data_IF_508905192475
#
_entry.id   IF_508905192475
#
_cell.length_a   1.000
_cell.length_b   1.000
_cell.length_c   1.000
_cell.angle_alpha   90.00
_cell.angle_beta   90.00
_cell.angle_gamma   90.00
#
_symmetry.space_group_name_H-M   'P 1'
#
loop_
_entity.id
_entity.type
_entity.pdbx_description
1 polymer ?
#
# COMPACT_ATOMS: atom_id res chain seq x y z
N UNK A 1 0.94 11.57 -8.65
CA UNK A 1 1.88 10.62 -8.95
C UNK A 1 2.14 9.08 -9.63
N UNK A 2 2.82 8.47 -10.34
CA UNK A 2 2.23 7.01 -10.33
C UNK A 2 2.86 6.37 -9.04
N UNK A 3 1.94 5.46 -8.30
CA UNK A 3 2.09 4.33 -7.37
C UNK A 3 3.29 3.56 -7.34
N UNK A 4 3.63 3.44 -8.39
CA UNK A 4 4.76 2.69 -9.35
C UNK A 4 6.15 2.73 -8.54
N UNK A 5 6.33 4.25 -8.33
CA UNK A 5 7.72 4.95 -7.67
C UNK A 5 7.47 4.88 -5.77
N UNK A 6 6.35 4.54 -5.48
CA UNK A 6 5.97 4.39 -4.04
C UNK A 6 6.23 3.13 -3.40
N UNK A 7 5.66 1.62 -4.29
CA UNK A 7 5.60 0.90 -4.07
C UNK A 7 6.99 0.59 -4.46
N UNK A 8 8.19 1.02 -5.26
CA UNK A 8 9.41 0.88 -5.42
C UNK A 8 10.63 1.40 -3.96
N UNK A 9 9.93 2.32 -3.23
CA UNK A 9 11.01 2.93 -2.82
C UNK A 9 10.01 1.90 -1.28
N UNK A 10 9.06 1.33 -1.43
CA UNK A 10 8.91 0.46 -0.06
C UNK A 10 9.51 -1.28 0.01
N UNK A 11 9.80 -1.33 -1.30
CA UNK A 11 11.17 -2.39 -1.79
C UNK A 11 12.43 -2.46 -1.27
N UNK A 12 12.86 -1.62 -1.38
CA UNK A 12 14.01 -0.49 -1.39
C UNK A 12 14.01 -0.61 0.18
N UNK A 13 12.96 0.32 0.98
CA UNK A 13 13.23 0.11 2.37
C UNK A 13 13.30 -1.20 3.01
N UNK A 14 12.07 -2.14 2.66
CA UNK A 14 12.18 -3.36 3.02
C UNK A 14 13.66 -4.17 2.93
N UNK A 15 14.64 -3.91 1.99
CA UNK A 15 15.78 -4.54 1.75
C UNK A 15 16.80 -4.08 2.71
N UNK A 16 16.84 -2.65 3.46
CA UNK A 16 17.26 -2.65 4.39
C UNK A 16 17.22 -2.56 5.36
N UNK A 17 18.06 -3.02 6.40
CA UNK A 17 18.12 -2.83 7.84
C UNK A 17 18.76 -1.32 8.38
N UNK A 18 19.11 -0.59 7.58
CA UNK A 18 19.99 0.55 8.51
C UNK A 18 18.94 1.67 8.55
N UNK A 19 18.64 2.35 9.28
CA UNK A 19 17.83 3.47 9.77
C UNK A 19 18.17 4.62 9.07
N UNK A 20 19.02 4.98 8.79
CA UNK A 20 20.03 6.30 7.83
C UNK A 20 19.45 6.10 5.99
N UNK A 21 19.73 4.64 5.55
CA UNK A 21 19.39 4.39 4.30
C UNK A 21 17.89 4.36 4.21
N UNK A 22 17.20 4.18 4.99
CA UNK A 22 15.74 4.26 5.07
C UNK A 22 15.29 5.68 5.46
N UNK A 23 16.03 6.22 6.41
CA UNK A 23 15.26 7.98 6.22
C UNK A 23 15.66 8.85 4.53
N UNK A 24 17.05 8.46 4.21
CA UNK A 24 17.44 8.92 2.84
C UNK A 24 15.91 8.30 1.85
N UNK A 25 15.91 7.08 1.97
CA UNK A 25 14.75 6.72 1.29
C UNK A 25 13.42 7.80 1.09
N UNK A 26 12.91 8.05 2.38
CA UNK A 26 11.88 8.77 2.49
C UNK A 26 11.96 9.94 2.11
N UNK A 27 13.04 10.47 2.56
CA UNK A 27 13.27 12.31 1.83
C UNK A 27 13.24 12.43 0.69
N UNK A 28 14.02 10.94 -0.08
CA UNK A 28 13.60 10.93 -1.56
C UNK A 28 12.08 10.76 -2.19
N UNK A 29 11.29 10.62 -1.26
CA UNK A 29 9.94 10.28 -1.76
C UNK A 29 9.29 11.13 -1.59
N UNK A 30 9.48 12.17 -0.45
CA UNK A 30 8.80 13.35 0.39
C UNK A 30 9.32 14.93 -0.71
N UNK A 31 10.72 14.60 -1.12
CA UNK A 31 10.69 15.33 -1.82
C UNK A 31 10.50 15.33 -3.43
N UNK A 32 10.20 14.40 -3.55
CA UNK A 32 9.43 13.65 -5.06
C UNK A 32 7.64 14.04 -5.12
N UNK A 33 7.16 14.41 -3.77
CA UNK A 33 6.09 14.26 -4.20
C UNK A 33 5.28 15.67 -4.38
N UNK A 34 4.81 15.85 -5.41
CA UNK A 34 3.79 17.13 -5.02
C UNK A 34 3.22 17.35 -4.07
N UNK A 35 3.16 18.34 -3.54
CA UNK A 35 2.57 19.22 -2.17
C UNK A 35 0.98 18.39 -2.00
N UNK A 36 0.42 18.63 -2.78
CA UNK A 36 -1.21 18.44 -2.94
C UNK A 36 -1.53 16.65 -2.82
N UNK A 37 -0.53 15.94 -2.35
CA UNK A 37 -1.00 14.77 -2.09
C UNK A 37 0.09 14.50 -1.69
N UNK A 38 1.43 14.56 -0.82
CA UNK A 38 2.13 14.39 0.19
C UNK A 38 1.60 14.02 1.53
N UNK A 39 0.47 14.20 2.06
CA UNK A 39 -0.69 13.93 3.19
C UNK A 39 -0.85 12.33 2.89
N UNK A 40 -1.09 12.01 1.37
CA UNK A 40 -1.38 10.67 0.90
C UNK A 40 -0.35 9.49 1.12
N UNK A 41 0.74 9.79 0.28
CA UNK A 41 1.72 9.65 0.69
C UNK A 41 2.34 9.26 2.08
N UNK A 42 2.48 9.94 2.97
CA UNK A 42 2.50 9.68 4.43
C UNK A 42 1.65 8.79 5.29
N UNK A 43 0.68 9.06 5.07
CA UNK A 43 -0.35 7.90 5.76
C UNK A 43 0.09 6.36 5.00
N UNK A 44 -0.30 6.49 3.15
CA UNK A 44 0.31 5.02 3.00
C UNK A 44 1.47 4.43 2.89
N UNK A 45 2.84 4.90 3.71
CA UNK A 45 3.99 4.82 3.70
C UNK A 45 4.03 4.21 5.46
N UNK A 46 2.97 4.14 6.19
CA UNK A 46 2.63 3.82 7.42
C UNK A 46 1.61 2.62 6.97
N UNK A 47 0.93 2.61 6.08
CA UNK A 47 0.00 1.69 6.63
C UNK A 47 -1.31 1.88 6.51
N UNK A 48 -1.33 3.20 6.71
CA UNK A 48 -2.49 3.60 6.88
C UNK A 48 -3.29 4.68 5.86
N UNK A 49 -4.97 5.19 6.34
CA UNK A 49 -5.08 6.29 5.17
C UNK A 49 -5.40 7.58 5.92
N UNK A 50 -5.70 7.44 7.63
CA UNK A 50 -5.58 8.63 8.38
C UNK A 50 -4.94 8.23 9.61
N UNK A 51 -4.65 9.44 10.22
CA UNK A 51 -4.27 9.50 11.53
C UNK A 51 -5.23 8.69 12.40
N UNK A 52 -4.64 8.36 13.68
CA UNK A 52 -5.05 7.37 14.63
C UNK A 52 -6.53 7.45 15.28
N UNK A 53 -6.02 9.02 15.44
CA UNK A 53 -7.29 9.57 16.38
C UNK A 53 -9.04 10.06 15.29
N UNK A 54 -8.65 10.05 13.77
CA UNK A 54 -9.72 9.30 13.43
C UNK A 54 -10.45 8.29 13.34
N UNK A 55 -9.98 6.89 14.11
CA UNK A 55 -10.46 5.61 14.06
C UNK A 55 -11.02 5.26 13.14
N UNK A 56 -10.87 5.21 11.84
CA UNK A 56 -11.21 4.85 10.75
C UNK A 56 -10.15 3.69 10.11
N UNK A 57 -11.13 2.88 9.94
CA UNK A 57 -10.23 1.46 9.65
C UNK A 57 -10.99 1.04 8.15
N UNK A 58 -9.50 0.55 7.48
CA UNK A 58 -10.04 -0.17 6.23
C UNK A 58 -11.22 -1.35 5.82
N UNK A 59 -11.92 -1.76 7.31
CA UNK A 59 -12.44 -3.16 7.69
C UNK A 59 -12.59 -3.87 6.47
N UNK A 60 -11.30 -4.36 6.09
CA UNK A 60 -11.11 -5.69 5.27
C UNK A 60 -10.57 -6.64 5.68
N UNK A 61 -11.54 -7.62 5.91
CA UNK A 61 -10.95 -8.62 6.42
C UNK A 61 -10.25 -9.61 5.32
N UNK A 62 -9.08 -10.66 6.00
CA UNK A 62 -8.10 -11.20 5.23
C UNK A 62 -8.96 -12.52 3.82
N UNK A 63 -10.04 -12.89 4.45
CA UNK A 63 -10.72 -13.80 3.58
C UNK A 63 -11.44 -13.12 2.63
N UNK A 64 -11.83 -11.65 2.60
CA UNK A 64 -12.34 -10.36 1.53
C UNK A 64 -11.08 -10.44 0.60
N UNK A 65 -10.13 -10.38 1.16
CA UNK A 65 -8.58 -9.81 0.48
C UNK A 65 -8.70 -10.88 -0.67
N UNK A 66 -8.45 -12.38 0.19
CA UNK A 66 -8.15 -13.79 -1.00
C UNK A 66 -9.68 -13.56 -2.23
N UNK A 67 -10.69 -13.65 -1.80
CA UNK A 67 -11.45 -13.56 -2.54
C UNK A 67 -11.49 -11.65 -3.59
N UNK A 68 -11.28 -10.85 -3.24
CA UNK A 68 -10.43 -9.80 -4.13
C UNK A 68 -9.56 -10.48 -5.16
N UNK A 69 -8.55 -11.21 -4.44
CA UNK A 69 -7.08 -12.02 -5.43
C UNK A 69 -7.84 -12.61 -6.38
N UNK A 70 -8.36 -13.53 -6.04
CA UNK A 70 -9.17 -14.29 -6.69
C UNK A 70 -9.94 -13.91 -8.05
N UNK A 71 -10.94 -12.64 -7.91
CA UNK A 71 -11.51 -12.08 -8.63
C UNK A 71 -10.33 -11.28 -9.92
N UNK A 72 -9.43 -10.71 -8.80
CA UNK A 72 -8.50 -10.13 -9.99
C UNK A 72 -7.64 -11.09 -10.60
N UNK A 73 -7.11 -12.20 -10.20
CA UNK A 73 -6.24 -13.23 -11.38
C UNK A 73 -7.18 -14.14 -11.74
N UNK A 74 -8.11 -14.33 -11.51
CA UNK A 74 -9.00 -15.45 -12.13
C UNK A 74 -8.65 -16.89 -11.29
N UNK A 75 -7.54 -16.42 -10.10
CA UNK A 75 -7.15 -18.42 -9.97
C UNK A 75 -8.04 -18.53 -8.56
N UNK A 76 -8.22 -19.82 -8.49
CA UNK A 76 -8.55 -20.35 -7.72
C UNK A 76 -8.56 -20.19 -6.56
N UNK A 77 -9.44 -19.55 -5.55
CA UNK A 77 -9.12 -19.46 -3.90
C UNK A 77 -8.55 -20.32 -3.12
N UNK A 78 -8.31 -22.04 -3.60
CA UNK A 78 -7.70 -23.06 -2.88
C UNK A 78 -6.19 -22.92 -3.38
N UNK A 79 -6.10 -22.73 -4.47
CA UNK A 79 -4.47 -22.77 -5.34
C UNK A 79 -3.78 -21.45 -4.54
N UNK A 80 -4.64 -20.14 -4.33
CA UNK A 80 -4.35 -18.74 -3.48
C UNK A 80 -3.96 -18.82 -2.26
N UNK A 81 -4.64 -19.94 -1.56
CA UNK A 81 -4.41 -20.51 0.04
C UNK A 81 -3.26 -20.99 -0.14
N UNK A 82 -2.93 -21.88 -0.84
CA UNK A 82 -1.92 -22.96 -1.04
C UNK A 82 -0.78 -21.92 -1.05
N UNK A 83 -0.33 -20.87 -2.15
CA UNK A 83 0.46 -20.44 -2.05
C UNK A 83 1.15 -19.19 -0.77
N UNK A 84 -0.18 -18.28 0.07
CA UNK A 84 -0.27 -17.66 0.93
C UNK A 84 0.19 -18.42 2.02
N UNK A 85 0.04 -19.78 1.96
CA UNK A 85 0.58 -20.83 3.27
C UNK A 85 1.98 -21.32 3.19
N UNK A 86 2.24 -20.91 1.90
CA UNK A 86 3.83 -20.74 1.84
C UNK A 86 4.36 -19.69 2.02
N UNK A 87 4.25 -18.79 1.52
CA UNK A 87 4.76 -17.19 1.78
C UNK A 87 4.85 -16.67 2.97
N UNK A 88 3.74 -17.05 3.82
CA UNK A 88 3.01 -16.11 4.89
C UNK A 88 2.34 -14.74 4.14
N UNK A 89 2.61 -14.39 3.34
CA UNK A 89 1.92 -13.03 2.95
C UNK A 89 1.14 -12.65 1.85
N UNK A 90 -0.27 -12.83 1.86
CA UNK A 90 -0.89 -12.25 0.37
C UNK A 90 -0.19 -11.23 -0.62
N UNK A 91 0.50 -10.26 0.15
CA UNK A 91 1.02 -9.24 -0.93
C UNK A 91 2.16 -10.12 -2.16
N UNK A 92 2.71 -10.69 -1.35
CA UNK A 92 3.86 -11.60 -1.85
C UNK A 92 3.28 -12.80 -2.89
N UNK A 93 2.33 -13.05 -2.46
CA UNK A 93 1.23 -14.40 -3.53
C UNK A 93 0.58 -13.18 -4.34
N UNK A 94 0.19 -12.40 -4.19
CA UNK A 94 -0.88 -11.82 -5.82
C UNK A 94 0.11 -11.19 -6.24
N UNK A 95 1.34 -10.87 -5.89
CA UNK A 95 2.56 -10.20 -6.65
C UNK A 95 3.23 -11.46 -7.55
N UNK A 96 3.32 -12.65 -7.11
CA UNK A 96 3.72 -13.84 -7.64
C UNK A 96 3.17 -14.37 -9.24
N UNK A 97 1.54 -14.49 -8.49
CA UNK A 97 0.03 -14.68 -9.07
C UNK A 97 0.06 -13.63 -10.51
N UNK A 98 0.64 -12.14 -10.12
CA UNK A 98 0.09 -11.41 -11.55
C UNK A 98 2.20 -11.33 -12.07
N UNK A 99 2.88 -12.22 -11.85
CA UNK A 99 3.68 -12.26 -12.49
C UNK A 99 3.88 -12.17 -14.16
N UNK A 100 4.15 -12.18 -15.01
CA UNK A 100 4.35 -12.39 -16.61
C UNK A 100 3.03 -12.29 -17.28
N UNK A 101 2.07 -11.12 -16.55
CA UNK A 101 0.74 -10.95 -17.04
C UNK A 101 1.05 -9.30 -17.77
N UNK A 102 0.17 -8.91 -18.95
CA UNK A 102 0.17 -7.68 -19.61
C UNK A 102 -0.01 -6.79 -18.22
N UNK A 103 1.32 -5.79 -18.41
CA UNK A 103 0.80 -4.59 -17.79
C UNK A 103 -0.33 -4.15 -17.94
N UNK A 104 -0.80 -2.86 -16.71
CA UNK A 104 -2.33 -2.32 -17.37
C UNK A 104 -1.85 -0.74 -18.29
N UNK A 105 -2.74 -0.59 -18.76
CA UNK A 105 -2.58 0.43 -20.12
C UNK A 105 -2.10 1.73 -19.70
N UNK A 106 -3.15 2.03 -18.02
CA UNK A 106 -2.83 3.14 -17.66
C UNK A 106 -1.97 3.24 -15.89
N UNK A 107 -0.89 3.62 -16.00
CA UNK A 107 -0.07 3.54 -14.81
C UNK A 107 -1.19 4.15 -13.51
N UNK A 108 -1.18 3.25 -12.69
CA UNK A 108 -1.80 3.23 -11.48
C UNK A 108 -1.26 4.80 -10.56
N UNK A 109 -1.93 6.13 -10.12
CA UNK A 109 -1.71 6.91 -9.32
C UNK A 109 -1.79 6.62 -7.85
N UNK A 110 -0.94 7.65 -7.05
CA UNK A 110 -1.50 7.54 -5.80
C UNK A 110 -2.93 7.70 -5.51
N UNK A 111 -3.59 8.93 -5.77
CA UNK A 111 -4.57 9.29 -5.94
C UNK A 111 -5.66 7.94 -5.96
N UNK A 112 -5.70 7.54 -7.42
CA UNK A 112 -6.18 6.25 -7.49
C UNK A 112 -6.20 5.45 -6.30
N UNK A 113 -5.12 4.93 -5.64
CA UNK A 113 -5.24 3.86 -4.74
C UNK A 113 -5.94 4.41 -3.29
N UNK A 114 -5.33 5.46 -3.01
CA UNK A 114 -6.02 6.47 -1.85
C UNK A 114 -7.62 6.46 -1.92
N UNK A 115 -7.51 7.10 -2.87
CA UNK A 115 -9.19 7.65 -3.28
C UNK A 115 -10.25 5.92 -3.17
N UNK A 116 -9.63 4.98 -3.98
CA UNK A 116 -10.14 3.66 -3.37
C UNK A 116 -10.57 3.21 -2.79
N UNK A 117 -9.40 3.23 -1.33
CA UNK A 117 -9.27 2.60 0.12
C UNK A 117 -9.95 3.43 0.57
N UNK A 118 -10.00 4.64 0.74
CA UNK A 118 -10.68 5.82 1.11
C UNK A 118 -12.79 4.99 0.85
N UNK A 119 -12.67 5.07 0.12
CA UNK A 119 -14.47 4.25 -0.29
C UNK A 119 -14.17 2.95 0.09
N UNK A 120 -13.20 2.02 0.06
CA UNK A 120 -13.35 0.67 1.14
C UNK A 120 -13.32 0.92 2.79
N UNK A 121 -12.87 1.57 3.07
CA UNK A 121 -13.03 2.36 4.42
C UNK A 121 -14.41 2.84 4.66
N UNK A 122 -15.04 3.81 3.96
CA UNK A 122 -15.89 4.66 4.29
C UNK A 122 -17.46 3.73 3.76
N UNK A 123 -17.05 2.54 3.22
CA UNK A 123 -18.28 1.17 2.93
C UNK A 123 -18.76 0.70 4.25
N UNK A 124 -20.23 0.87 4.47
CA UNK A 124 -20.60 0.17 5.44
C UNK A 124 -21.85 -0.23 5.25
N UNK A 125 -22.27 -1.22 6.45
CA UNK A 125 -23.95 -1.85 6.12
C UNK A 125 -23.56 -2.75 5.47
N UNK A 126 -25.25 -3.28 5.16
CA UNK A 126 -25.37 -4.28 4.45
C UNK A 126 -24.94 -4.57 3.18
N UNK A 127 -24.13 -5.91 2.90
CA UNK A 127 -24.27 -5.60 1.11
C UNK A 127 -22.51 -5.07 1.64
N UNK A 128 -22.28 -4.07 2.16
CA UNK A 128 -20.90 -3.60 2.02
C UNK A 128 -19.47 -4.26 2.01
N UNK A 129 -19.35 -5.69 2.30
CA UNK A 129 -18.52 -6.69 1.93
C UNK A 129 -18.05 -7.18 0.86
N UNK A 130 -19.11 -7.50 -0.23
CA UNK A 130 -19.06 -7.41 -1.68
C UNK A 130 -18.57 -6.38 -2.33
N UNK A 131 -19.06 -4.99 -1.82
CA UNK A 131 -18.82 -3.92 -2.70
C UNK A 131 -17.01 -3.69 -2.56
N UNK A 132 -16.59 -3.92 -1.08
CA UNK A 132 -15.58 -3.77 -0.77
C UNK A 132 -14.77 -4.72 -1.33
N UNK A 133 -14.60 -6.28 -1.52
CA UNK A 133 -14.17 -7.27 -2.13
C UNK A 133 -14.03 -6.61 -3.99
N UNK A 134 -15.19 -6.33 -4.30
CA UNK A 134 -15.24 -5.87 -5.90
C UNK A 134 -14.35 -4.33 -6.32
N UNK A 135 -14.47 -3.37 -5.16
CA UNK A 135 -13.62 -2.24 -5.12
C UNK A 135 -11.54 -2.40 -5.32
N UNK A 136 -11.50 -3.40 -4.10
CA UNK A 136 -10.22 -4.34 -4.41
C UNK A 136 -9.85 -4.97 -5.41
N UNK A 137 -10.49 -5.67 -6.04
CA UNK A 137 -10.42 -6.61 -7.01
C UNK A 137 -10.19 -5.82 -8.32
N UNK A 138 -10.80 -4.55 -8.14
CA UNK A 138 -10.87 -3.69 -9.56
C UNK A 138 -9.44 -3.38 -9.69
N UNK A 139 -8.81 -2.75 -8.10
CA UNK A 139 -7.44 -2.04 -8.01
C UNK A 139 -6.70 -2.50 -8.41
N UNK A 140 -6.64 -4.15 -7.80
CA UNK A 140 -5.54 -5.23 -8.27
C UNK A 140 -5.85 -5.72 -9.59
N UNK A 141 -6.77 -5.53 -10.49
CA UNK A 141 -6.45 -5.52 -12.14
C UNK A 141 -6.01 -4.82 -12.71
N UNK A 142 -5.77 -3.44 -11.95
CA UNK A 142 -5.28 -2.02 -12.69
C UNK A 142 -3.84 -2.26 -11.61
N UNK A 143 -3.24 -2.66 -11.50
CA UNK A 143 -2.25 -2.62 -10.72
C UNK A 143 -0.57 -3.54 -11.35
N UNK A 144 0.19 -3.25 -11.43
CA UNK A 144 1.23 -4.11 -11.61
C UNK A 144 2.04 -4.87 -10.44
N UNK A 145 2.52 -6.20 -10.82
CA UNK A 145 2.85 -7.33 -9.38
C UNK A 145 3.23 -6.34 -7.89
N UNK A 146 4.40 -5.66 -8.05
CA UNK A 146 4.59 -5.10 -7.13
C UNK A 146 3.95 -4.17 -6.11
N UNK A 147 2.86 -3.17 -7.13
CA UNK A 147 1.72 -2.20 -6.36
C UNK A 147 0.69 -3.27 -6.35
N UNK A 148 0.28 -4.56 -6.34
CA UNK A 148 -0.28 -4.73 -6.00
C UNK A 148 0.32 -5.75 -4.64
N UNK A 149 1.32 -6.03 -4.56
CA UNK A 149 1.88 -6.41 -3.36
C UNK A 149 1.67 -5.44 -1.95
N UNK A 150 1.88 -4.20 -2.31
CA UNK A 150 1.83 -3.18 -0.98
C UNK A 150 0.33 -2.63 -1.10
N UNK A 151 -0.34 -2.54 -1.93
CA UNK A 151 -1.81 -2.57 -1.95
C UNK A 151 -2.85 -3.81 -0.67
N UNK A 152 -2.11 -4.87 -1.10
CA UNK A 152 -2.55 -5.98 -0.65
C UNK A 152 -2.24 -6.21 0.98
N UNK A 153 -0.97 -5.50 1.36
CA UNK A 153 -0.16 -5.57 2.76
C UNK A 153 -0.75 -4.54 3.17
N UNK A 154 -1.53 -3.35 2.60
CA UNK A 154 -2.31 -2.05 3.27
C UNK A 154 -3.13 -2.42 3.84
N UNK A 155 -3.94 -3.07 2.85
CA UNK A 155 -5.50 -3.72 3.18
C UNK A 155 -5.59 -4.56 4.46
N UNK A 156 -4.58 -5.26 4.63
CA UNK A 156 -4.84 -6.57 5.31
C UNK A 156 -4.02 -5.72 6.41
N UNK A 157 -3.19 -4.87 6.96
CA UNK A 157 -2.93 -4.13 7.99
C UNK A 157 -1.56 -5.02 8.09
N UNK A 158 -0.84 -5.33 6.96
CA UNK A 158 0.60 -6.40 7.44
C UNK A 158 1.76 -5.36 6.33
N UNK A 159 1.30 -4.23 6.16
CA UNK A 159 2.52 -3.83 5.58
C UNK A 159 3.81 -3.19 6.89
N UNK A 160 4.65 -3.60 7.11
CA UNK A 160 5.47 -3.81 7.85
C UNK A 160 6.81 -3.05 7.01
N UNK A 161 7.44 -1.77 7.58
CA UNK A 161 8.38 -1.04 5.98
C UNK A 161 9.36 -1.12 7.89
N UNK A 162 8.78 -1.01 9.10
CA UNK A 162 10.10 -0.71 9.75
C UNK A 162 10.18 0.86 10.14
N UNK A 163 8.90 1.81 9.36
CA UNK A 163 8.93 3.04 10.17
C UNK A 163 7.32 3.31 10.71
N UNK A 164 8.37 4.18 11.73
CA UNK A 164 7.05 4.74 12.82
C UNK A 164 7.11 6.13 12.91
N UNK A 165 6.60 6.71 13.09
CA UNK A 165 5.87 8.19 13.39
C UNK A 165 7.45 8.89 13.71
N UNK A 166 8.60 9.38 14.51
CA UNK A 166 9.36 9.81 14.35
C UNK A 166 10.33 10.18 13.41
N UNK A 167 10.36 8.81 12.78
CA UNK A 167 11.30 8.34 11.24
C UNK A 167 10.63 8.68 10.15
N UNK A 168 9.17 9.16 10.10
CA UNK A 168 8.70 10.10 9.53
C UNK A 168 8.73 11.87 9.36
N UNK A 169 8.83 12.10 10.40
CA UNK A 169 8.83 13.47 11.13
C UNK A 169 10.33 13.73 10.70
N UNK A 170 11.33 13.01 10.88
CA UNK A 170 12.71 13.19 10.85
C UNK A 170 13.13 13.27 9.35
N UNK A 171 12.37 12.29 8.88
CA UNK A 171 12.19 12.56 7.08
C UNK A 171 12.03 13.98 6.50
N UNK A 172 10.93 14.27 7.03
CA UNK A 172 10.30 15.14 6.54
C UNK A 172 11.13 16.44 6.59
N UNK A 173 11.42 16.86 8.09
CA UNK A 173 12.27 17.70 8.27
C UNK A 173 13.90 17.73 7.56
N UNK A 174 13.98 16.79 7.31
CA UNK A 174 15.42 16.71 6.25
C UNK A 174 14.83 16.66 4.97
N UNK A 175 13.56 16.76 4.57
CA UNK A 175 13.03 16.81 3.51
C UNK A 175 12.75 18.34 2.72
N UNK A 176 12.22 18.97 3.93
CA UNK A 176 12.06 20.33 3.60
C UNK A 176 12.61 21.48 4.15
N UNK A 177 13.30 21.20 5.01
CA UNK A 177 14.39 22.40 5.69
C UNK A 177 15.72 21.80 5.57
N UNK A 178 16.82 20.23 5.48
CA UNK A 178 17.84 20.32 5.34
C UNK A 178 18.39 19.87 6.41
N UNK A 179 17.62 20.09 7.58
CA UNK A 179 17.78 19.98 9.08
C UNK A 179 16.82 18.92 9.98
N UNK A 180 17.46 17.93 10.54
CA UNK A 180 16.39 17.04 11.31
C UNK A 180 16.24 17.20 12.60
N UNK A 181 16.68 18.52 13.04
CA UNK A 181 16.42 19.68 14.10
C UNK A 181 14.90 19.94 14.05
N UNK A 182 14.87 20.36 13.04
CA UNK A 182 13.92 21.18 12.46
C UNK A 182 12.08 20.25 12.86
N UNK A 183 12.62 19.33 13.21
CA UNK A 183 11.16 18.21 13.67
C UNK A 183 10.04 18.70 14.69
N UNK A 184 9.17 19.21 14.29
CA UNK A 184 7.83 19.95 15.32
C UNK A 184 8.14 18.77 16.43
#
# INVERSE_FOLDING_TARGET
>A
MEFSRVADLYEKIEDTTKRLEMTDHLVSLFKDSPPQIIDKVVYLTQGKLYPDYMGIELGMAERMAIEAVSRATLVAKKKINQLYKQSGDLGLTVEELLKGRFPPLKALTVEDVYSTLDKIAKTSGKGSNEIKIRLLSRLLRGSRPKEAKYIVRIVTGKLRLGIGDMTILDALALAFTGDKSNRP
#
